data_IF_975007726828
#
_entry.id   IF_975007726828
#
_cell.length_a   1.000
_cell.length_b   1.000
_cell.length_c   1.000
_cell.angle_alpha   90.00
_cell.angle_beta   90.00
_cell.angle_gamma   90.00
#
_symmetry.space_group_name_H-M   'P 1'
#
loop_
_entity.id
_entity.type
_entity.pdbx_description
1 polymer ?
#
# COMPACT_ATOMS: atom_id res chain seq x y z
N UNK A 1 3.94 -18.18 -6.18
CA UNK A 1 3.78 -17.72 -4.61
C UNK A 1 4.86 -17.31 -4.07
N UNK A 2 5.06 -16.26 -3.63
CA UNK A 2 6.37 -15.95 -2.90
C UNK A 2 7.06 -16.50 -1.72
N UNK A 3 8.81 -16.90 -1.65
CA UNK A 3 9.03 -17.72 -0.53
C UNK A 3 7.78 -17.21 1.10
N UNK A 4 8.00 -15.96 1.34
CA UNK A 4 7.24 -15.13 2.03
C UNK A 4 5.84 -15.62 2.95
N UNK A 5 5.60 -15.97 1.33
CA UNK A 5 3.74 -16.35 1.82
C UNK A 5 3.97 -17.78 2.82
N UNK A 6 4.86 -18.37 2.70
CA UNK A 6 5.37 -19.77 3.37
C UNK A 6 5.39 -19.35 5.29
N UNK A 7 5.40 -18.15 5.90
CA UNK A 7 5.69 -17.58 7.02
C UNK A 7 4.45 -17.60 7.77
N UNK A 8 3.41 -18.36 8.27
CA UNK A 8 2.83 -17.98 8.92
C UNK A 8 2.45 -16.60 9.55
N UNK A 9 1.22 -15.47 9.41
CA UNK A 9 1.33 -14.55 10.52
C UNK A 9 0.43 -14.85 11.99
N UNK A 10 1.17 -14.44 13.03
CA UNK A 10 0.32 -14.79 14.24
C UNK A 10 0.24 -13.28 14.74
N UNK A 11 -1.14 -12.67 14.85
CA UNK A 11 -1.42 -11.36 15.32
C UNK A 11 -1.02 -11.69 16.79
N UNK A 12 -0.40 -10.24 17.43
CA UNK A 12 0.39 -9.88 19.36
C UNK A 12 -0.79 -9.30 19.67
N UNK A 13 -1.37 -9.52 18.93
CA UNK A 13 -2.74 -8.42 19.57
C UNK A 13 -2.18 -7.02 19.87
N UNK A 14 -1.54 -6.10 19.14
CA UNK A 14 -1.12 -4.59 19.07
C UNK A 14 -2.37 -4.47 18.38
N UNK A 15 -2.48 -2.74 18.83
CA UNK A 15 -3.74 -2.39 18.61
C UNK A 15 -3.94 -1.48 17.55
N UNK A 16 -4.92 -1.60 16.39
CA UNK A 16 -5.12 -0.64 15.13
C UNK A 16 -5.41 0.69 15.65
N UNK A 17 -4.91 1.89 15.22
CA UNK A 17 -5.02 2.96 15.98
C UNK A 17 -4.76 3.81 15.09
N UNK A 18 -5.16 5.05 15.26
CA UNK A 18 -5.72 6.21 13.68
C UNK A 18 -4.00 6.83 14.35
N UNK A 19 -3.42 6.95 12.95
CA UNK A 19 -2.20 7.82 12.90
C UNK A 19 -2.39 9.22 13.49
N UNK A 20 -1.36 9.79 13.89
CA UNK A 20 -0.99 10.70 14.98
C UNK A 20 -0.89 12.53 14.33
N UNK A 21 -1.54 13.26 14.59
CA UNK A 21 -1.37 14.12 13.96
C UNK A 21 0.12 14.96 13.61
N UNK A 22 1.01 14.73 14.22
CA UNK A 22 2.50 14.64 14.37
C UNK A 22 3.58 13.99 12.92
N UNK A 23 2.54 13.05 12.12
CA UNK A 23 2.74 12.32 11.19
C UNK A 23 1.87 12.85 9.82
N UNK A 24 2.82 13.16 8.98
CA UNK A 24 2.01 13.39 7.91
C UNK A 24 1.57 12.38 7.00
N UNK A 25 0.33 12.67 6.27
CA UNK A 25 0.12 11.70 5.30
C UNK A 25 -1.11 12.66 4.04
N UNK A 26 -0.78 11.88 2.71
CA UNK A 26 -1.05 12.58 1.87
C UNK A 26 -2.88 12.46 1.97
N UNK A 27 -3.20 13.65 1.45
CA UNK A 27 -4.82 14.34 1.81
C UNK A 27 -4.79 14.74 0.19
N UNK A 28 -6.05 14.68 -0.66
CA UNK A 28 -6.68 13.34 -0.21
C UNK A 28 -5.76 12.15 -0.67
N UNK A 29 -6.52 10.79 -0.25
CA UNK A 29 -5.94 9.59 -0.09
C UNK A 29 -6.01 9.33 -1.29
N UNK A 30 -4.60 8.98 -1.95
CA UNK A 30 -4.65 8.12 -3.71
C UNK A 30 -6.40 7.42 -4.27
N UNK A 31 -6.28 6.08 -3.18
CA UNK A 31 -7.34 4.93 -3.21
C UNK A 31 -8.46 5.43 -3.14
N UNK A 32 -8.79 6.26 -2.27
CA UNK A 32 -10.44 7.18 -1.96
C UNK A 32 -10.96 7.54 -3.27
N UNK A 33 -9.78 8.52 -4.13
CA UNK A 33 -10.15 9.39 -5.15
C UNK A 33 -10.50 7.67 -6.70
N UNK A 34 -10.12 7.14 -6.32
CA UNK A 34 -10.26 5.67 -7.43
C UNK A 34 -11.80 5.35 -7.37
N UNK A 35 -12.42 5.41 -6.00
CA UNK A 35 -13.29 4.98 -5.68
C UNK A 35 -13.20 3.52 -4.82
N UNK A 36 -12.26 3.28 -3.77
CA UNK A 36 -11.95 2.16 -3.38
C UNK A 36 -12.99 1.96 -2.31
N UNK A 37 -13.29 0.96 -2.06
CA UNK A 37 -14.13 0.98 -0.83
C UNK A 37 -14.00 1.18 0.98
N UNK A 38 -13.62 2.34 0.93
CA UNK A 38 -13.59 2.42 2.21
C UNK A 38 -15.14 2.65 2.95
N UNK A 39 -15.24 2.32 3.92
CA UNK A 39 -16.10 2.58 5.05
C UNK A 39 -16.77 4.15 5.31
N UNK A 40 -15.89 4.52 6.04
CA UNK A 40 -15.94 6.21 6.58
C UNK A 40 -14.11 6.40 5.45
N UNK A 41 -14.15 7.88 5.68
CA UNK A 41 -13.12 8.71 5.59
C UNK A 41 -11.71 8.54 6.56
N UNK A 42 -12.46 8.65 8.03
CA UNK A 42 -11.65 8.60 9.08
C UNK A 42 -11.05 7.54 9.89
N UNK A 43 -11.68 6.01 9.14
CA UNK A 43 -11.04 4.74 9.29
C UNK A 43 -9.64 4.85 8.03
N UNK A 44 -9.49 5.61 7.48
CA UNK A 44 -8.66 5.14 6.18
C UNK A 44 -6.74 5.00 6.84
N UNK A 45 -6.84 6.21 7.82
CA UNK A 45 -5.19 6.54 8.17
C UNK A 45 -5.14 5.42 9.35
N UNK A 46 -4.88 4.56 9.70
CA UNK A 46 -4.82 3.66 10.80
C UNK A 46 -3.09 2.80 10.03
N UNK A 47 -2.86 2.71 11.61
CA UNK A 47 -1.59 1.26 11.82
C UNK A 47 -1.94 0.80 13.27
N UNK A 48 -0.69 -0.43 13.52
CA UNK A 48 -0.44 -0.82 14.08
C UNK A 48 -0.02 0.62 15.44
N UNK A 49 -0.35 0.55 16.70
CA UNK A 49 0.84 1.17 17.04
C UNK A 49 1.84 1.28 17.82
N UNK A 50 2.66 0.15 17.41
CA UNK A 50 4.28 -0.17 17.68
C UNK A 50 4.94 0.32 16.73
N UNK A 51 4.12 0.03 15.19
CA UNK A 51 4.34 0.48 13.83
C UNK A 51 4.30 2.28 14.00
N UNK A 52 3.43 3.11 14.95
CA UNK A 52 3.19 4.37 14.55
C UNK A 52 4.00 4.76 15.34
N UNK A 53 5.02 3.74 16.48
CA UNK A 53 5.44 4.39 17.39
C UNK A 53 7.30 4.55 16.99
N UNK A 54 7.50 3.63 16.13
CA UNK A 54 8.67 3.31 15.28
C UNK A 54 8.76 4.60 14.10
N UNK A 55 7.44 4.53 14.09
CA UNK A 55 7.51 5.93 12.55
C UNK A 55 7.79 7.51 13.34
N UNK A 56 7.19 7.49 14.18
CA UNK A 56 7.60 8.92 15.29
C UNK A 56 9.04 8.87 15.23
N UNK A 57 9.70 7.82 15.75
CA UNK A 57 11.13 7.81 15.91
C UNK A 57 11.99 8.44 15.00
N UNK A 58 11.28 7.07 13.73
CA UNK A 58 11.89 7.94 12.14
C UNK A 58 11.86 9.22 11.76
N UNK A 59 10.37 9.40 11.90
CA UNK A 59 10.36 11.05 11.50
C UNK A 59 10.77 11.77 12.32
N UNK A 60 11.18 11.90 13.53
CA UNK A 60 12.14 12.77 14.46
C UNK A 60 13.50 12.90 13.97
N UNK A 61 13.92 11.67 14.28
CA UNK A 61 15.60 11.92 13.36
C UNK A 61 15.58 12.16 11.94
N UNK A 62 14.87 11.97 11.34
CA UNK A 62 14.83 12.61 9.86
C UNK A 62 14.82 14.10 9.66
N UNK A 63 13.91 14.38 10.60
CA UNK A 63 14.11 15.91 10.76
C UNK A 63 15.04 16.70 11.50
N UNK A 64 15.44 15.80 12.16
CA UNK A 64 16.95 16.50 12.93
C UNK A 64 18.02 16.61 12.08
N UNK A 65 18.41 15.21 10.57
CA UNK A 65 19.22 15.55 10.14
C UNK A 65 19.04 15.69 8.77
N UNK A 66 18.10 16.22 8.58
CA UNK A 66 17.50 16.90 7.02
C UNK A 66 16.29 17.99 7.46
N UNK A 67 15.25 18.60 6.45
CA UNK A 67 14.90 19.48 5.94
C UNK A 67 13.59 18.58 5.64
N UNK A 68 13.25 17.26 5.64
CA UNK A 68 12.76 16.31 5.40
C UNK A 68 11.31 15.75 6.28
N UNK A 69 10.14 15.42 5.48
CA UNK A 69 9.43 14.59 6.21
C UNK A 69 8.95 13.33 6.36
N UNK A 70 8.70 12.49 6.44
CA UNK A 70 7.98 11.21 6.47
C UNK A 70 6.78 11.68 5.90
N UNK A 71 5.77 11.50 4.81
CA UNK A 71 5.06 11.70 4.23
C UNK A 71 4.29 10.28 4.00
N UNK A 72 3.45 9.71 4.89
CA UNK A 72 2.58 8.61 4.73
C UNK A 72 1.74 8.42 3.28
N UNK A 73 2.05 8.00 2.43
CA UNK A 73 1.10 7.55 1.31
C UNK A 73 0.36 6.88 1.25
N UNK A 74 -0.01 5.43 2.15
CA UNK A 74 -0.44 4.67 2.18
C UNK A 74 -0.27 3.73 3.21
N UNK A 75 -1.80 3.28 3.93
CA UNK A 75 -1.17 2.58 5.56
C UNK A 75 -2.17 1.17 5.61
N UNK A 76 -3.03 1.03 6.65
CA UNK A 76 -3.86 -0.12 6.69
C UNK A 76 -5.15 0.19 5.71
N UNK A 77 -5.03 -1.34 4.98
CA UNK A 77 -6.22 -1.14 3.62
C UNK A 77 -6.83 -2.80 4.34
N UNK A 78 -8.17 -2.06 4.38
CA UNK A 78 -8.83 -3.51 4.78
C UNK A 78 -9.27 -4.52 3.23
N UNK A 79 -9.67 -5.29 3.61
CA UNK A 79 -9.16 -6.56 2.67
C UNK A 79 -10.12 -6.31 1.50
N UNK A 80 -11.66 -5.60 1.22
CA UNK A 80 -12.06 -5.35 0.03
C UNK A 80 -11.61 -4.53 -0.32
N UNK A 81 -11.00 -3.40 0.13
CA UNK A 81 -10.09 -2.25 -0.29
C UNK A 81 -8.84 -2.82 -1.40
N UNK A 82 -8.19 -4.06 -0.49
CA UNK A 82 -6.99 -4.70 -1.48
C UNK A 82 -7.66 -5.53 -2.70
N UNK A 83 -8.83 -6.10 -2.56
CA UNK A 83 -9.64 -6.51 -3.57
C UNK A 83 -9.99 -5.94 -4.84
N UNK A 84 -10.19 -4.53 -4.18
CA UNK A 84 -10.89 -3.78 -5.19
C UNK A 84 -9.27 -3.33 -5.74
N UNK A 85 -8.28 -2.98 -5.20
CA UNK A 85 -7.05 -2.34 -6.11
C UNK A 85 -6.61 -3.27 -6.76
N UNK A 86 -6.59 -4.85 -6.15
CA UNK A 86 -5.63 -5.53 -7.00
C UNK A 86 -6.77 -6.34 -8.16
N UNK A 87 -7.80 -5.97 -9.06
CA UNK A 87 -9.09 -6.22 -9.58
C UNK A 87 -8.50 -5.13 -10.70
N UNK A 88 -8.63 -3.57 -9.86
CA UNK A 88 -8.17 -2.59 -11.02
C UNK A 88 -6.60 -2.88 -11.55
N UNK A 89 -5.63 -3.25 -11.11
CA UNK A 89 -4.13 -3.22 -11.49
C UNK A 89 -4.54 -4.33 -12.66
N UNK A 90 -4.82 -5.28 -12.45
CA UNK A 90 -5.23 -6.23 -13.45
C UNK A 90 -6.02 -5.74 -14.63
N UNK A 91 -6.98 -4.92 -14.69
CA UNK A 91 -7.86 -4.61 -15.41
C UNK A 91 -6.57 -3.39 -16.41
N UNK A 92 -6.25 -2.62 -15.61
CA UNK A 92 -5.08 -2.06 -16.06
C UNK A 92 -3.73 -2.87 -17.34
N UNK A 93 -3.36 -4.01 -16.23
CA UNK A 93 -2.78 -4.94 -17.07
C UNK A 93 -3.18 -5.25 -18.15
N UNK A 94 -4.30 -5.79 -18.30
CA UNK A 94 -5.17 -5.67 -19.79
C UNK A 94 -5.07 -5.66 -20.53
N UNK A 95 -5.48 -3.81 -20.58
CA UNK A 95 -5.64 -2.74 -21.54
C UNK A 95 -4.10 -2.48 -22.12
N UNK A 96 -3.33 -2.91 -21.41
CA UNK A 96 -1.72 -2.50 -21.87
C UNK A 96 -1.67 -3.91 -22.44
N UNK A 97 -2.19 -4.82 -22.42
CA UNK A 97 -1.80 -6.00 -23.28
C UNK A 97 -2.54 -6.10 -24.27
N UNK A 98 -3.78 -5.27 -24.87
CA UNK A 98 -4.63 -5.61 -25.49
C UNK A 98 -5.40 -6.42 -25.54
N UNK A 99 -5.55 -6.95 -24.19
CA UNK A 99 -6.57 -8.57 -23.91
C UNK A 99 -7.65 -7.88 -23.07
N UNK A 100 -9.06 -8.38 -24.01
CA UNK A 100 -10.36 -8.18 -23.33
C UNK A 100 -10.89 -9.44 -22.87
N UNK A 101 -10.28 -9.19 -21.21
CA UNK A 101 -10.81 -9.81 -19.79
C UNK A 101 -11.74 -9.81 -18.96
N UNK A 102 -12.76 -10.29 -19.21
CA UNK A 102 -13.37 -10.30 -17.72
C UNK A 102 -12.97 -10.60 -16.53
N UNK A 103 -13.10 -10.28 -15.24
CA UNK A 103 -12.32 -10.38 -13.91
C UNK A 103 -12.79 -12.25 -13.49
N UNK A 104 -13.76 -12.76 -14.14
CA UNK A 104 -14.33 -13.89 -13.89
C UNK A 104 -13.26 -15.09 -14.47
N UNK A 105 -12.44 -14.05 -15.93
CA UNK A 105 -11.34 -15.06 -16.35
C UNK A 105 -10.27 -15.38 -16.52
N UNK A 106 -9.92 -14.46 -15.24
CA UNK A 106 -8.01 -14.08 -14.75
C UNK A 106 -7.22 -15.07 -14.75
N UNK A 107 -7.64 -16.20 -13.89
CA UNK A 107 -7.27 -17.61 -13.57
C UNK A 107 -6.82 -18.07 -14.80
N UNK A 108 -7.40 -18.21 -16.19
CA UNK A 108 -6.85 -18.29 -17.51
C UNK A 108 -6.24 -17.66 -18.06
N UNK A 109 -5.25 -16.44 -17.49
CA UNK A 109 -3.90 -15.88 -17.78
C UNK A 109 -2.86 -15.67 -16.64
N UNK A 110 -2.42 -16.77 -16.69
CA UNK A 110 -1.65 -16.71 -15.55
C UNK A 110 0.16 -15.97 -15.70
N UNK A 111 -0.09 -15.33 -16.94
CA UNK A 111 1.35 -14.41 -17.15
C UNK A 111 0.89 -12.68 -16.71
N UNK A 112 -0.54 -12.40 -16.49
CA UNK A 112 -1.40 -11.34 -16.11
C UNK A 112 -1.18 -11.46 -14.70
N UNK A 113 -1.44 -11.95 -14.15
CA UNK A 113 -1.21 -12.41 -12.65
C UNK A 113 -0.42 -12.64 -11.94
N UNK A 114 0.52 -13.00 -12.91
CA UNK A 114 2.52 -12.68 -12.40
C UNK A 114 2.92 -11.58 -12.27
N UNK A 115 2.12 -10.58 -13.59
CA UNK A 115 3.04 -9.48 -13.37
C UNK A 115 2.11 -8.57 -12.47
N UNK A 116 0.70 -8.68 -12.39
CA UNK A 116 0.29 -7.89 -10.84
C UNK A 116 0.86 -8.04 -9.81
N UNK A 117 0.87 -9.46 -9.25
CA UNK A 117 1.68 -9.66 -7.70
C UNK A 117 2.82 -9.30 -7.45
N UNK A 118 3.95 -9.04 -8.54
CA UNK A 118 4.85 -8.26 -8.56
C UNK A 118 4.71 -7.47 -7.43
N UNK A 119 3.76 -6.26 -7.60
CA UNK A 119 3.69 -5.22 -6.91
C UNK A 119 2.44 -5.78 -5.81
N UNK A 120 1.39 -5.92 -6.39
CA UNK A 120 0.14 -5.64 -5.51
C UNK A 120 0.24 -7.70 -4.66
N UNK A 121 -0.13 -7.09 -3.50
CA UNK A 121 -0.04 -8.67 -2.66
C UNK A 121 -1.67 -9.29 -3.08
N UNK A 122 -1.55 -10.66 -3.39
CA UNK A 122 -3.05 -11.54 -3.33
C UNK A 122 -4.10 -11.17 -2.64
N UNK A 123 -4.99 -10.49 -2.52
CA UNK A 123 -6.27 -10.54 -1.38
C UNK A 123 -6.51 -11.65 -0.92
N UNK A 124 -5.74 -12.47 -0.17
CA UNK A 124 -6.07 -13.90 0.86
C UNK A 124 -6.77 -13.39 2.07
N UNK A 125 -7.90 -14.37 1.83
CA UNK A 125 -9.00 -14.48 3.21
C UNK A 125 -8.41 -15.34 4.15
N UNK A 126 -6.89 -15.87 4.05
CA UNK A 126 -6.45 -17.27 4.69
C UNK A 126 -5.72 -16.03 6.09
N UNK A 127 -6.03 -16.06 7.36
CA UNK A 127 -6.12 -15.42 8.53
C UNK A 127 -4.60 -15.81 8.88
N UNK A 128 -4.01 -16.95 8.22
CA UNK A 128 -2.30 -17.48 8.18
C UNK A 128 -1.59 -16.33 7.30
N UNK A 129 -1.83 -15.49 6.50
CA UNK A 129 -1.27 -15.09 5.35
C UNK A 129 -2.08 -14.07 4.54
N UNK A 130 -2.37 -12.81 5.63
CA UNK A 130 -3.26 -11.44 5.23
C UNK A 130 -2.40 -10.87 4.29
N UNK A 131 -2.89 -10.01 3.48
CA UNK A 131 -2.33 -9.35 2.63
C UNK A 131 -1.02 -8.27 3.75
N UNK A 132 -0.16 -8.01 2.83
CA UNK A 132 0.74 -6.70 4.47
C UNK A 132 -0.08 -5.49 4.90
N UNK A 133 -0.63 -4.89 3.66
CA UNK A 133 -1.36 -3.56 4.69
C UNK A 133 -2.64 -3.78 5.14
N UNK A 134 -3.58 -5.15 5.03
CA UNK A 134 -4.68 -5.60 5.72
C UNK A 134 -3.98 -6.05 7.24
N UNK A 135 -2.40 -6.27 7.23
CA UNK A 135 -2.54 -7.04 8.63
C UNK A 135 -2.40 -5.26 9.71
N UNK A 136 -2.31 -3.97 9.47
CA UNK A 136 -1.99 -2.73 9.81
C UNK A 136 -0.15 -2.47 10.28
N UNK A 137 0.97 -3.72 9.75
CA UNK A 137 2.03 -3.52 9.87
C UNK A 137 2.98 -3.21 8.81
N UNK A 138 2.00 -2.74 7.56
CA UNK A 138 2.41 -2.15 6.43
C UNK A 138 2.26 -1.06 6.16
N UNK A 139 3.05 -0.20 5.07
CA UNK A 139 2.79 1.46 5.00
C UNK A 139 3.63 1.54 3.70
N UNK A 140 3.35 2.24 3.03
CA UNK A 140 4.01 3.69 2.02
C UNK A 140 4.74 4.30 2.34
N UNK A 141 5.21 5.06 2.22
CA UNK A 141 5.73 6.37 2.21
C UNK A 141 6.59 6.49 1.02
N UNK A 142 6.58 8.37 1.51
CA UNK A 142 7.39 9.52 0.36
C UNK A 142 8.14 10.03 1.46
N UNK A 143 8.85 11.11 0.82
CA UNK A 143 9.10 12.09 1.98
C UNK A 143 8.77 13.28 1.16
N UNK A 144 8.51 14.34 2.30
CA UNK A 144 8.22 15.82 1.77
C UNK A 144 9.08 16.70 2.42
N UNK A 145 9.37 17.70 1.45
CA UNK A 145 9.84 18.91 2.15
C UNK A 145 8.83 19.61 3.39
N UNK A 146 9.48 20.55 4.34
CA UNK A 146 9.40 21.48 5.18
C UNK A 146 7.84 22.27 4.90
N UNK A 147 7.20 22.81 3.37
CA UNK A 147 6.76 23.42 3.16
C UNK A 147 5.51 22.29 2.50
N UNK A 148 5.44 20.81 2.71
CA UNK A 148 4.28 19.78 2.82
C UNK A 148 4.74 19.33 0.77
N UNK A 149 5.58 19.73 0.35
CA UNK A 149 5.59 19.59 -0.87
C UNK A 149 6.19 18.19 -1.33
N UNK A 150 6.04 17.35 -2.26
CA UNK A 150 6.65 16.08 -2.34
C UNK A 150 7.73 16.18 -3.07
N UNK A 151 8.80 15.31 -1.92
CA UNK A 151 10.34 15.79 -2.94
C UNK A 151 10.29 14.39 -4.19
N UNK A 152 10.80 14.35 -5.15
CA UNK A 152 10.91 13.75 -6.48
C UNK A 152 12.23 12.77 -5.65
N UNK A 153 11.54 11.80 -6.03
CA UNK A 153 12.63 10.10 -5.77
C UNK A 153 12.73 9.17 -6.84
N UNK A 154 12.91 9.91 -7.74
CA UNK A 154 13.53 9.21 -9.98
C UNK A 154 11.82 8.63 -9.57
N UNK A 155 10.79 8.07 -8.92
CA UNK A 155 9.74 7.51 -9.89
C UNK A 155 8.53 8.01 -8.95
N UNK A 156 7.55 8.19 -9.21
CA UNK A 156 6.49 8.71 -8.45
C UNK A 156 5.76 7.28 -8.24
N UNK A 157 5.35 7.49 -6.42
CA UNK A 157 4.59 6.39 -5.89
C UNK A 157 3.35 5.58 -7.10
N UNK A 158 2.57 6.47 -7.39
CA UNK A 158 1.93 6.18 -8.52
C UNK A 158 2.11 5.43 -9.88
N UNK A 159 3.51 5.78 -10.19
CA UNK A 159 4.32 5.19 -11.44
C UNK A 159 4.91 3.58 -11.36
N UNK A 160 4.37 3.06 -9.85
CA UNK A 160 4.66 2.09 -10.00
C UNK A 160 4.50 0.63 -11.17
N UNK A 161 3.23 1.52 -11.81
CA UNK A 161 2.31 0.75 -13.03
C UNK A 161 3.02 0.83 -14.44
N UNK A 162 4.04 2.09 -14.58
CA UNK A 162 4.95 1.83 -15.11
C UNK A 162 6.29 2.05 -15.70
N UNK A 163 7.25 1.94 -14.76
CA UNK A 163 8.44 2.04 -14.87
C UNK A 163 8.64 -0.10 -14.03
N UNK A 164 9.97 -0.13 -14.50
CA UNK A 164 10.25 -1.58 -13.60
C UNK A 164 11.16 -0.93 -12.53
N UNK A 165 10.33 -2.01 -11.60
CA UNK A 165 11.24 -1.96 -10.50
C UNK A 165 12.76 -1.81 -9.98
N UNK A 166 13.46 -0.98 -9.78
CA UNK A 166 14.95 -0.89 -9.39
C UNK A 166 15.35 -2.06 -8.25
N UNK A 167 15.00 -3.12 -8.77
CA UNK A 167 15.47 -4.19 -7.42
C UNK A 167 15.40 -5.88 -8.52
N UNK A 168 14.76 -5.93 -10.00
CA UNK A 168 14.69 -6.56 -10.86
C UNK A 168 16.78 -6.69 -11.21
#
# INVERSE_FOLDING_TARGET
>A
MKVWNKIPIKDNGDKLIAIPSCLKFLDPHPYFHLGAPYKDKTSIWKLREEVINRLVKVNDYLISISSFNLLIYDSWRPLEVQEFMFKRAILLECEKSDIDISFENIKSYPSILKKVEKFWAYPSHDISCPPPHSTGGALDVCLSDKDGNLVEMGSMVCLLYTSPSPRD
#
